data_IF_050364360964
#
_entry.id   IF_050364360964
#
_cell.length_a   1.000
_cell.length_b   1.000
_cell.length_c   1.000
_cell.angle_alpha   90.00
_cell.angle_beta   90.00
_cell.angle_gamma   90.00
#
_symmetry.space_group_name_H-M   'P 1'
#
loop_
_entity.id
_entity.type
_entity.pdbx_description
1 polymer ?
#
# COMPACT_ATOMS: atom_id res chain seq x y z
N UNK A 1 -21.08 -42.11 -0.38
CA UNK A 1 -21.49 -40.57 0.32
C UNK A 1 -20.24 -39.92 -0.37
N UNK A 2 -21.29 -39.25 -1.62
CA UNK A 2 -20.45 -38.06 -2.21
C UNK A 2 -20.50 -37.13 -1.16
N UNK A 3 -19.36 -36.41 -0.36
CA UNK A 3 -19.04 -35.16 0.38
C UNK A 3 -19.23 -33.88 -0.85
N UNK A 4 -20.43 -33.42 -0.85
CA UNK A 4 -20.39 -31.96 -1.34
C UNK A 4 -20.48 -31.34 0.19
N UNK A 5 -18.87 -30.64 -0.04
CA UNK A 5 -18.45 -29.48 1.01
C UNK A 5 -19.18 -28.53 0.75
N UNK A 6 -20.31 -28.25 1.65
CA UNK A 6 -21.35 -27.20 1.26
C UNK A 6 -20.43 -25.94 1.43
N UNK A 7 -20.94 -25.45 0.13
CA UNK A 7 -20.48 -23.80 -0.18
C UNK A 7 -20.76 -22.77 0.61
N UNK A 8 -21.83 -23.02 1.29
CA UNK A 8 -22.29 -22.23 2.11
C UNK A 8 -21.61 -21.68 3.55
N UNK A 9 -20.24 -22.45 3.32
CA UNK A 9 -19.30 -21.88 4.73
C UNK A 9 -18.15 -21.37 4.04
N UNK A 10 -18.49 -21.00 2.64
CA UNK A 10 -17.57 -19.93 2.40
C UNK A 10 -17.58 -18.50 2.67
N UNK A 11 -19.02 -17.62 3.01
CA UNK A 11 -19.34 -16.40 3.13
C UNK A 11 -19.98 -16.25 4.44
N UNK A 12 -19.70 -17.37 5.15
CA UNK A 12 -19.64 -16.56 6.57
C UNK A 12 -18.59 -15.58 6.90
N UNK A 13 -19.27 -14.27 7.59
CA UNK A 13 -18.16 -13.48 8.33
C UNK A 13 -17.58 -14.06 9.91
N UNK A 14 -16.63 -14.59 9.61
CA UNK A 14 -15.23 -15.61 10.73
C UNK A 14 -14.31 -15.02 11.39
N UNK A 15 -14.40 -13.50 10.97
CA UNK A 15 -13.32 -13.05 11.76
C UNK A 15 -13.73 -12.08 12.59
N UNK A 16 -13.38 -12.14 13.89
CA UNK A 16 -14.02 -10.53 14.92
C UNK A 16 -13.20 -8.82 14.27
N UNK A 17 -12.77 -9.48 13.33
CA UNK A 17 -12.24 -7.99 12.83
C UNK A 17 -12.53 -8.08 11.24
N UNK A 18 -13.63 -8.82 10.43
CA UNK A 18 -13.97 -8.59 9.39
C UNK A 18 -15.04 -7.01 9.05
N UNK A 19 -14.41 -6.71 8.22
CA UNK A 19 -15.06 -5.28 8.20
C UNK A 19 -15.72 -5.28 6.63
N UNK A 20 -16.82 -4.53 6.25
CA UNK A 20 -16.87 -4.74 4.37
C UNK A 20 -16.34 -3.87 4.13
N UNK A 21 -16.55 -3.62 2.65
CA UNK A 21 -15.46 -3.00 1.84
C UNK A 21 -15.50 -1.71 1.68
N UNK A 22 -16.79 -1.31 2.03
CA UNK A 22 -17.32 0.24 2.67
C UNK A 22 -16.46 0.48 3.35
N UNK A 23 -16.56 0.27 4.63
CA UNK A 23 -16.23 0.36 5.61
C UNK A 23 -14.31 0.49 5.45
N UNK A 24 -14.16 -0.42 4.83
CA UNK A 24 -12.38 -0.41 4.14
C UNK A 24 -12.13 0.93 3.42
N UNK A 25 -12.67 1.75 2.53
CA UNK A 25 -12.85 2.39 1.59
C UNK A 25 -12.59 3.71 2.80
N UNK A 26 -13.95 3.70 3.63
CA UNK A 26 -14.25 5.28 4.81
C UNK A 26 -12.56 4.72 5.44
N UNK A 27 -12.08 3.94 6.05
CA UNK A 27 -10.97 3.99 6.71
C UNK A 27 -9.89 4.77 6.39
N UNK A 28 -9.87 4.42 4.63
CA UNK A 28 -8.54 4.73 3.80
C UNK A 28 -9.23 6.75 4.27
N UNK A 29 -10.83 7.19 3.92
CA UNK A 29 -10.56 8.56 3.78
C UNK A 29 -10.25 8.95 5.50
N UNK A 30 -10.67 8.63 6.44
CA UNK A 30 -10.67 9.23 8.07
C UNK A 30 -8.79 9.31 7.60
N UNK A 31 -8.16 8.36 7.46
CA UNK A 31 -6.52 8.52 7.06
C UNK A 31 -6.43 9.89 6.45
N UNK A 32 -6.83 10.23 5.42
CA UNK A 32 -6.87 11.27 4.54
C UNK A 32 -7.05 12.55 5.36
N UNK A 33 -8.48 12.60 5.72
CA UNK A 33 -8.66 13.22 6.89
C UNK A 33 -7.56 13.93 7.96
N UNK A 34 -7.06 12.82 8.30
CA UNK A 34 -6.73 12.83 9.70
C UNK A 34 -4.48 13.53 9.03
N UNK A 35 -4.60 13.11 8.08
CA UNK A 35 -3.07 13.54 7.41
C UNK A 35 -3.11 15.52 7.29
N UNK A 36 -4.38 15.62 6.49
CA UNK A 36 -4.69 16.95 6.48
C UNK A 36 -5.14 17.88 7.30
N UNK A 37 -5.46 17.18 8.33
CA UNK A 37 -5.59 18.18 9.96
C UNK A 37 -4.79 17.95 10.52
N UNK A 38 -3.35 16.91 10.57
CA UNK A 38 -2.10 16.68 11.02
C UNK A 38 -1.32 17.64 11.33
N UNK A 39 -0.96 18.62 12.65
CA UNK A 39 -0.19 19.49 12.90
C UNK A 39 0.86 19.51 13.36
N UNK A 40 2.19 19.69 12.89
CA UNK A 40 3.57 19.86 12.53
C UNK A 40 4.26 18.45 11.80
N UNK A 41 5.41 18.48 11.64
CA UNK A 41 6.25 17.27 10.94
C UNK A 41 5.72 16.10 10.89
N UNK A 42 6.12 15.60 12.41
CA UNK A 42 6.31 14.11 13.10
C UNK A 42 4.79 13.41 12.86
N UNK A 43 3.89 14.21 12.83
CA UNK A 43 2.32 13.75 13.05
C UNK A 43 1.98 14.00 11.92
N UNK A 44 2.21 14.71 10.78
CA UNK A 44 1.82 15.06 9.46
C UNK A 44 2.56 13.57 8.34
N UNK A 45 3.98 13.25 9.20
CA UNK A 45 4.81 11.75 8.39
C UNK A 45 4.21 10.43 8.88
N UNK A 46 3.40 10.61 9.84
CA UNK A 46 3.13 9.09 10.52
C UNK A 46 1.97 9.42 9.79
N UNK A 47 1.03 9.89 9.80
CA UNK A 47 -0.30 10.40 9.29
C UNK A 47 -0.03 9.74 7.68
N UNK A 48 0.87 10.45 6.80
CA UNK A 48 1.01 10.72 6.00
C UNK A 48 1.57 8.66 5.32
N UNK A 49 2.13 8.56 6.18
CA UNK A 49 2.33 6.89 5.86
C UNK A 49 1.42 5.89 6.49
N UNK A 50 0.17 6.69 7.35
CA UNK A 50 -1.03 5.64 7.22
C UNK A 50 -1.78 6.03 5.94
N UNK A 51 -1.75 6.68 5.39
CA UNK A 51 -2.75 6.92 4.55
C UNK A 51 -2.04 6.08 3.08
N UNK A 52 -0.70 6.10 3.10
CA UNK A 52 0.11 5.48 1.83
C UNK A 52 -0.52 3.98 2.05
N UNK A 53 -0.13 3.26 3.07
CA UNK A 53 -0.70 2.17 3.83
C UNK A 53 -2.28 2.00 3.27
N UNK A 54 -2.95 2.86 3.85
CA UNK A 54 -3.90 2.16 3.17
C UNK A 54 -4.43 2.81 1.88
N UNK A 55 -4.69 3.51 0.83
CA UNK A 55 -3.72 3.71 -0.62
C UNK A 55 -3.78 2.69 -0.81
N UNK A 56 -2.11 1.96 -0.88
CA UNK A 56 -1.90 0.88 -1.11
C UNK A 56 -3.12 -0.53 -1.09
N UNK A 57 -3.40 -0.68 0.48
CA UNK A 57 -4.30 -1.60 0.70
C UNK A 57 -5.96 -1.96 0.08
N UNK A 58 -6.08 -0.80 -0.77
CA UNK A 58 -8.23 -0.38 -1.07
C UNK A 58 -8.13 0.17 -2.49
N UNK A 59 -6.67 0.77 -2.53
CA UNK A 59 -6.81 1.31 -4.52
C UNK A 59 -6.29 0.13 -4.96
N UNK A 60 -5.59 -0.84 -4.66
CA UNK A 60 -5.15 -1.85 -5.68
C UNK A 60 -5.63 -3.16 -4.97
N UNK A 61 -5.97 -3.99 -6.21
CA UNK A 61 -6.17 -5.36 -5.74
C UNK A 61 -5.52 -5.73 -4.25
N UNK A 62 -6.16 -6.71 -3.26
CA UNK A 62 -5.19 -7.04 -1.89
C UNK A 62 -4.44 -8.44 -2.46
N UNK A 63 -4.73 -9.07 -3.65
CA UNK A 63 -4.31 -9.47 -3.98
C UNK A 63 -2.14 -9.66 -3.80
N UNK A 64 -2.00 -8.09 -4.07
CA UNK A 64 -0.79 -7.43 -4.04
C UNK A 64 -0.03 -7.34 -2.64
N UNK A 65 -0.68 -7.88 -1.68
CA UNK A 65 -0.70 -7.48 -0.13
C UNK A 65 0.95 -7.66 0.32
N UNK A 66 1.39 -8.80 -0.56
CA UNK A 66 3.28 -9.05 -0.28
C UNK A 66 4.13 -8.63 -1.21
N UNK A 67 3.19 -7.83 -1.90
CA UNK A 67 4.30 -7.13 -3.17
C UNK A 67 4.47 -5.88 -2.28
N UNK A 68 3.42 -4.90 -1.85
CA UNK A 68 3.00 -3.99 -1.19
C UNK A 68 4.39 -3.32 -0.50
N UNK A 69 4.64 -4.39 0.44
CA UNK A 69 5.74 -4.16 1.23
C UNK A 69 7.42 -4.19 0.87
N UNK A 70 7.31 -4.53 -0.55
CA UNK A 70 7.98 -4.65 -1.40
C UNK A 70 8.79 -3.66 -2.45
N UNK A 71 7.77 -2.37 -2.49
CA UNK A 71 7.78 -1.41 -3.41
C UNK A 71 9.24 -0.78 -3.00
N UNK A 72 10.26 -0.21 -4.07
CA UNK A 72 11.18 -0.10 -4.23
C UNK A 72 11.08 0.91 -5.51
N UNK A 73 11.53 2.48 -4.92
CA UNK A 73 11.49 2.92 -5.57
C UNK A 73 12.84 2.95 -6.90
N UNK A 74 12.25 3.21 -7.66
CA UNK A 74 13.48 3.30 -9.41
C UNK A 74 13.23 1.62 -9.60
N UNK A 75 13.05 0.75 -8.63
CA UNK A 75 12.99 -0.81 -8.44
C UNK A 75 11.46 -1.38 -9.51
N UNK A 76 10.79 -1.55 -8.44
CA UNK A 76 9.79 -2.27 -8.65
C UNK A 76 8.46 -0.98 -8.45
N UNK A 77 8.63 0.18 -7.96
CA UNK A 77 8.06 1.06 -7.68
C UNK A 77 8.66 2.19 -8.93
N UNK A 78 8.17 2.75 -10.22
CA UNK A 78 8.75 3.17 -11.15
C UNK A 78 7.94 4.44 -11.55
N UNK A 79 8.25 5.46 -11.77
CA UNK A 79 7.81 6.55 -12.43
C UNK A 79 7.35 6.83 -14.08
N UNK A 80 6.28 6.94 -14.91
CA UNK A 80 6.32 6.88 -15.77
C UNK A 80 5.60 8.90 -15.93
N UNK A 81 6.24 9.76 -16.58
CA UNK A 81 5.77 10.57 -17.45
C UNK A 81 4.61 10.63 -18.27
N UNK A 82 3.66 11.57 -18.08
CA UNK A 82 2.34 11.69 -19.20
C UNK A 82 2.76 12.04 -20.31
N UNK A 83 2.52 11.06 -21.49
CA UNK A 83 3.42 11.33 -22.81
C UNK A 83 2.65 12.49 -23.71
N UNK A 84 1.43 13.37 -22.70
CA UNK A 84 0.54 14.13 -23.59
C UNK A 84 1.17 15.69 -23.10
N UNK A 85 2.33 15.64 -23.06
CA UNK A 85 2.79 17.26 -23.50
C UNK A 85 2.90 17.88 -22.23
N UNK A 86 2.58 17.74 -20.79
CA UNK A 86 2.23 17.90 -19.36
C UNK A 86 3.42 18.47 -18.89
N UNK A 87 3.14 19.18 -17.98
CA UNK A 87 4.53 19.72 -17.41
C UNK A 87 5.17 18.64 -16.55
N UNK A 88 6.13 18.58 -16.38
CA UNK A 88 7.39 17.22 -15.96
C UNK A 88 6.26 16.63 -14.55
N UNK A 89 5.67 17.31 -13.50
CA UNK A 89 4.91 16.47 -12.58
C UNK A 89 3.60 15.88 -13.01
N UNK A 90 3.19 16.24 -14.49
CA UNK A 90 1.74 15.20 -14.77
C UNK A 90 1.91 13.86 -14.47
N UNK A 91 3.14 13.00 -14.34
CA UNK A 91 3.41 11.44 -14.60
C UNK A 91 3.14 10.59 -13.56
N UNK A 92 2.79 9.44 -13.34
CA UNK A 92 2.37 8.39 -12.35
C UNK A 92 3.08 7.88 -12.50
N UNK A 93 2.96 7.09 -10.84
CA UNK A 93 4.16 5.74 -10.70
C UNK A 93 2.68 4.27 -11.23
N UNK A 94 4.11 3.61 -11.40
CA UNK A 94 3.42 2.25 -11.67
C UNK A 94 4.31 1.17 -10.63
N UNK A 95 3.48 -0.10 -10.58
CA UNK A 95 4.22 -1.25 -10.12
C UNK A 95 5.19 -1.91 -11.31
N UNK A 96 6.53 -2.35 -11.32
CA UNK A 96 6.93 -3.14 -12.40
C UNK A 96 7.61 -4.57 -11.68
N UNK A 97 7.09 -5.12 -11.79
CA UNK A 97 7.45 -6.97 -11.73
C UNK A 97 7.88 -7.42 -12.84
N UNK A 98 8.06 -6.99 -13.93
CA UNK A 98 8.50 -7.67 -15.05
C UNK A 98 10.18 -8.07 -15.11
N UNK A 99 11.02 -7.51 -14.24
CA UNK A 99 12.38 -8.08 -13.70
C UNK A 99 12.48 -9.32 -13.12
N UNK A 100 12.96 -10.51 -13.53
CA UNK A 100 13.17 -11.61 -13.06
C UNK A 100 14.10 -11.70 -12.12
N UNK A 101 14.96 -10.80 -12.13
CA UNK A 101 16.21 -10.60 -10.76
C UNK A 101 15.33 -10.04 -9.59
N UNK A 102 14.32 -9.40 -9.81
CA UNK A 102 13.21 -8.86 -8.50
C UNK A 102 13.06 -10.12 -7.93
N UNK A 103 13.00 -11.43 -7.89
CA UNK A 103 12.72 -12.77 -7.62
C UNK A 103 11.11 -12.82 -6.84
N UNK A 104 10.09 -11.93 -7.25
CA UNK A 104 9.30 -11.90 -6.62
C UNK A 104 8.10 -13.01 -7.24
N UNK A 105 7.61 -13.57 -6.06
CA UNK A 105 7.06 -15.16 -6.19
C UNK A 105 5.56 -14.58 -7.59
N UNK A 106 5.37 -13.57 -7.30
CA UNK A 106 4.13 -13.28 -8.09
C UNK A 106 4.28 -13.34 -9.71
N UNK A 107 5.78 -13.10 -10.00
CA UNK A 107 6.00 -12.78 -11.17
C UNK A 107 6.60 -14.41 -11.62
N UNK A 108 6.91 -15.59 -10.77
CA UNK A 108 6.93 -17.02 -11.42
C UNK A 108 5.14 -17.66 -10.99
N UNK A 109 4.52 -17.05 -10.65
CA UNK A 109 3.16 -17.73 -10.75
C UNK A 109 2.20 -17.12 -11.87
N UNK A 110 2.28 -15.90 -12.13
CA UNK A 110 1.50 -14.94 -12.72
C UNK A 110 2.27 -14.88 -13.90
N UNK A 111 3.38 -14.50 -14.10
CA UNK A 111 4.61 -13.95 -15.09
C UNK A 111 4.56 -12.41 -14.91
N UNK A 112 5.61 -12.57 -15.59
CA UNK A 112 5.85 -10.29 -16.20
C UNK A 112 4.50 -10.03 -15.71
N UNK A 113 4.47 -8.64 -14.92
CA UNK A 113 3.04 -7.81 -14.85
C UNK A 113 3.83 -6.28 -14.56
N UNK A 114 3.54 -5.24 -15.11
CA UNK A 114 3.18 -4.09 -14.90
C UNK A 114 2.16 -3.58 -14.36
N UNK A 115 1.35 -2.14 -13.54
CA UNK A 115 -0.13 -1.96 -12.96
C UNK A 115 0.17 -0.42 -12.77
N UNK A 116 0.08 0.52 -13.19
CA UNK A 116 -0.06 1.33 -12.98
C UNK A 116 -1.05 1.87 -11.84
N UNK A 117 -0.44 2.96 -11.31
CA UNK A 117 -1.18 3.25 -9.65
C UNK A 117 -2.15 4.45 -9.72
N UNK A 118 -2.97 4.22 -8.95
CA UNK A 118 -4.29 5.52 -9.52
C UNK A 118 -3.52 6.40 -8.85
N UNK A 119 -4.05 8.01 -9.47
CA UNK A 119 -3.66 9.32 -9.33
C UNK A 119 -3.36 9.66 -7.95
N UNK A 120 -4.70 9.16 -7.15
CA UNK A 120 -4.97 9.67 -6.00
C UNK A 120 -3.53 8.85 -4.92
N UNK A 121 -3.17 7.45 -5.38
CA UNK A 121 -1.82 6.90 -4.71
C UNK A 121 -0.51 7.32 -4.98
N UNK A 122 -0.47 7.75 -6.53
CA UNK A 122 0.66 8.74 -6.87
C UNK A 122 0.51 9.96 -6.07
N UNK A 123 0.13 10.91 -6.07
CA UNK A 123 -0.34 12.56 -5.12
C UNK A 123 0.66 11.81 -3.59
N UNK A 124 0.19 10.84 -2.95
CA UNK A 124 0.73 11.07 -1.56
C UNK A 124 2.23 9.93 -1.85
N UNK A 125 2.45 9.49 -3.03
CA UNK A 125 3.83 8.88 -2.70
C UNK A 125 4.99 9.84 -3.00
N UNK A 126 4.43 11.24 -4.28
CA UNK A 126 5.25 12.33 -4.50
C UNK A 126 5.26 13.17 -3.07
N UNK A 127 4.06 13.62 -2.75
CA UNK A 127 4.51 13.81 -1.21
C UNK A 127 5.25 13.26 -0.17
N UNK A 128 5.17 12.16 -0.32
CA UNK A 128 6.12 11.25 0.65
C UNK A 128 7.93 11.45 0.60
N UNK A 129 8.08 11.28 -0.88
CA UNK A 129 9.63 11.40 -1.65
C UNK A 129 9.68 12.99 -0.92
N UNK A 130 9.08 13.75 -1.26
CA UNK A 130 9.87 14.91 -1.12
C UNK A 130 9.61 15.55 -0.02
N UNK A 131 8.69 14.79 1.11
CA UNK A 131 9.00 15.55 2.21
C UNK A 131 10.19 14.74 3.12
N UNK A 132 10.79 13.26 2.69
CA UNK A 132 12.04 13.33 2.73
C UNK A 132 13.46 13.69 2.42
N UNK A 133 13.02 14.00 1.10
CA UNK A 133 13.89 15.39 0.48
C UNK A 133 14.11 16.35 1.36
N UNK A 134 13.34 17.51 1.65
CA UNK A 134 12.94 18.83 2.41
C UNK A 134 13.41 18.32 3.96
N UNK A 135 13.60 17.59 4.26
CA UNK A 135 14.13 17.18 5.55
C UNK A 135 15.46 16.52 5.40
N UNK A 136 16.12 16.33 4.64
CA UNK A 136 17.56 15.37 4.89
C UNK A 136 18.36 16.07 5.65
N UNK A 137 18.25 15.11 6.37
CA UNK A 137 19.40 14.54 7.63
C UNK A 137 20.86 13.28 6.91
N UNK A 138 20.01 13.10 5.22
CA UNK A 138 20.89 12.58 4.35
C UNK A 138 21.05 13.28 3.25
N UNK A 139 22.38 13.74 3.32
CA UNK A 139 23.53 14.15 1.80
C UNK A 139 23.38 12.97 1.06
N UNK A 140 22.12 13.05 -0.12
CA UNK A 140 22.30 12.20 -1.18
C UNK A 140 22.25 13.47 -2.43
N UNK A 141 23.90 13.67 -2.38
CA UNK A 141 23.92 13.50 -4.00
C UNK A 141 24.10 12.46 -4.31
N UNK A 142 23.36 11.91 -4.50
CA UNK A 142 22.73 10.34 -5.22
C UNK A 142 21.60 10.49 -6.16
N UNK A 143 21.92 10.22 -7.63
CA UNK A 143 20.98 10.16 -8.51
C UNK A 143 19.71 9.24 -8.12
N UNK A 144 18.84 9.49 -7.83
CA UNK A 144 17.53 8.91 -7.89
C UNK A 144 17.00 8.33 -6.17
N UNK A 145 16.18 9.11 -5.05
CA UNK A 145 16.49 8.10 -4.03
C UNK A 145 16.06 6.81 -3.78
N UNK A 146 16.86 5.68 -3.92
CA UNK A 146 17.01 4.54 -3.12
C UNK A 146 16.05 3.79 -2.13
N UNK A 147 15.07 3.83 -2.02
CA UNK A 147 14.43 3.42 -0.75
C UNK A 147 13.14 2.31 -0.76
N UNK A 148 12.96 1.64 0.15
CA UNK A 148 11.71 1.14 0.49
C UNK A 148 10.72 2.30 0.52
N UNK A 149 9.08 2.04 0.13
CA UNK A 149 8.23 2.98 0.50
C UNK A 149 7.56 3.12 1.51
N UNK A 150 8.09 1.63 2.14
CA UNK A 150 7.86 0.99 3.97
C UNK A 150 8.86 0.67 4.38
N UNK A 151 9.85 1.05 4.59
CA UNK A 151 11.13 1.04 5.10
C UNK A 151 11.20 0.93 6.68
N UNK A 152 11.93 0.02 7.26
CA UNK A 152 12.32 -0.26 8.82
C UNK A 152 12.79 1.24 9.06
N UNK A 153 13.23 1.31 10.02
CA UNK A 153 14.26 2.14 10.70
C UNK A 153 15.90 2.24 9.69
N UNK A 154 16.27 1.08 9.56
CA UNK A 154 17.44 0.96 8.70
C UNK A 154 17.12 0.51 7.75
N UNK A 155 15.97 1.14 6.78
CA UNK A 155 16.36 1.37 5.31
C UNK A 155 15.71 0.05 4.40
N UNK A 156 15.70 -1.13 5.29
CA UNK A 156 15.09 -2.01 4.63
C UNK A 156 13.60 -2.66 4.69
N UNK A 157 13.20 -3.18 3.82
CA UNK A 157 11.36 -3.72 3.40
C UNK A 157 11.22 -4.09 4.89
N UNK A 158 9.99 -4.04 5.43
CA UNK A 158 9.20 -4.78 6.13
C UNK A 158 9.45 -6.32 6.41
N UNK A 159 9.72 -7.23 7.44
CA UNK A 159 9.28 -8.26 7.34
C UNK A 159 7.62 -8.88 7.29
N UNK A 160 7.60 -10.05 6.90
CA UNK A 160 5.99 -10.55 6.97
C UNK A 160 5.29 -9.89 8.11
N UNK A 161 5.95 -10.04 9.32
CA UNK A 161 4.80 -10.31 10.51
C UNK A 161 5.08 -8.57 10.76
N UNK A 162 5.91 -7.95 10.66
CA UNK A 162 6.22 -6.47 10.83
C UNK A 162 5.20 -5.88 9.99
N UNK A 163 5.13 -6.08 9.34
CA UNK A 163 4.02 -5.12 8.16
C UNK A 163 2.73 -5.48 8.29
N UNK A 164 2.27 -6.78 8.56
CA UNK A 164 1.02 -7.43 9.65
C UNK A 164 0.86 -6.57 10.42
N UNK A 165 1.58 -6.47 11.58
CA UNK A 165 1.42 -5.16 12.59
C UNK A 165 1.46 -3.90 12.40
N UNK A 166 1.82 -3.35 11.26
CA UNK A 166 1.69 -1.79 10.92
C UNK A 166 0.41 -2.11 10.53
N UNK A 167 -0.10 -2.50 9.44
CA UNK A 167 -1.37 -2.73 8.84
C UNK A 167 -2.61 -2.81 9.80
N UNK A 168 -2.35 -3.57 10.58
CA UNK A 168 -3.40 -3.88 11.60
C UNK A 168 -3.04 -2.19 13.21
N UNK A 169 -2.26 -1.86 13.11
CA UNK A 169 -2.22 -0.37 13.84
C UNK A 169 -2.72 0.64 13.11
N UNK A 170 -2.81 0.75 11.92
CA UNK A 170 -3.31 1.83 10.79
C UNK A 170 -4.61 1.26 10.59
N UNK A 171 -5.02 0.17 10.53
CA UNK A 171 -6.87 0.03 10.48
C UNK A 171 -7.50 0.50 11.62
N UNK A 172 -6.93 -0.24 13.34
CA UNK A 172 -7.03 0.34 14.25
C UNK A 172 -7.54 1.86 14.79
N UNK A 173 -6.24 2.84 14.03
CA UNK A 173 -6.41 3.47 14.23
C UNK A 173 -7.45 5.15 13.78
N UNK A 174 -7.75 4.27 12.43
CA UNK A 174 -8.69 4.85 11.48
C UNK A 174 -9.98 4.53 10.75
N UNK A 175 -10.14 3.25 11.14
CA UNK A 175 -11.41 2.16 10.64
C UNK A 175 -12.44 3.24 11.99
N UNK A 176 -13.60 3.20 11.55
CA UNK A 176 -14.93 3.68 12.46
C UNK A 176 -15.49 3.05 13.52
N UNK A 177 -14.71 1.29 13.64
CA UNK A 177 -15.24 0.69 14.94
C UNK A 177 -13.72 0.19 15.65
N UNK A 178 -12.74 0.71 15.09
CA UNK A 178 -11.47 0.48 15.51
C UNK A 178 -10.87 -1.52 14.96
N UNK A 179 -11.12 -1.63 14.15
CA UNK A 179 -11.12 -3.13 13.74
C UNK A 179 -9.27 -3.12 12.85
N UNK A 180 -9.10 -4.38 13.34
CA UNK A 180 -7.49 -4.08 12.90
C UNK A 180 -7.55 -5.27 11.92
N UNK A 181 -7.85 -5.84 10.65
CA UNK A 181 -7.68 -6.47 9.71
C UNK A 181 -6.58 -6.30 9.13
N UNK A 182 -5.76 -8.04 9.34
CA UNK A 182 -4.42 -8.24 8.69
C UNK A 182 -4.36 -7.99 7.41
N UNK A 183 -3.65 -8.43 6.65
CA UNK A 183 -3.64 -7.81 5.31
C UNK A 183 -4.38 -9.04 4.70
N UNK A 184 -4.21 -10.53 5.05
CA UNK A 184 -4.79 -11.86 4.29
C UNK A 184 -6.27 -11.46 4.49
N UNK A 185 -7.14 -10.76 5.83
CA UNK A 185 -8.41 -10.34 5.59
C UNK A 185 -8.97 -9.98 4.77
N UNK A 186 -8.03 -8.26 4.59
CA UNK A 186 -8.45 -7.96 3.43
C UNK A 186 -8.51 -8.08 2.33
N UNK A 187 -7.66 -9.20 1.78
CA UNK A 187 -7.69 -10.18 0.80
C UNK A 187 -9.35 -10.83 0.56
N UNK A 188 -9.70 -11.57 1.33
CA UNK A 188 -10.73 -12.01 1.65
C UNK A 188 -12.02 -11.11 1.88
N UNK A 189 -12.11 -9.67 2.18
CA UNK A 189 -12.65 -9.05 2.28
C UNK A 189 -13.44 -8.80 0.93
N UNK A 190 -11.90 -8.33 0.18
CA UNK A 190 -12.39 -7.69 -1.12
C UNK A 190 -13.47 -8.97 -2.55
N UNK A 191 -12.62 -9.97 -1.72
CA UNK A 191 -12.95 -11.17 -2.95
C UNK A 191 -14.39 -11.76 -2.49
N UNK A 192 -14.63 -11.62 -1.36
CA UNK A 192 -16.23 -11.49 -1.08
C UNK A 192 -17.15 -10.38 -1.40
N UNK A 193 -16.61 -9.08 -1.72
CA UNK A 193 -17.43 -8.12 -2.31
C UNK A 193 -17.51 -8.14 -3.54
N UNK A 194 -16.34 -8.17 -4.39
CA UNK A 194 -16.79 -8.53 -5.73
C UNK A 194 -17.64 -10.00 -6.15
#
# INVERSE_FOLDING_TARGET
AHGHASTDKMYRKRDANWMEWSEVQETRMAAIEAYESAKGVKQRMTALTDVLVLCALTLLPPDRVGVIRLLKHGYTLKWEPDEAGGDQDDGGYYIDLTDRSARHKTTRFYGPACTKLPRLFCKYIQIFIASQNEGAVYDFEQDEPEGYLFATRDGRAHGVSAWTKLVKSVFKRHSPCGLAPAPKLLRSIFITWL
#
